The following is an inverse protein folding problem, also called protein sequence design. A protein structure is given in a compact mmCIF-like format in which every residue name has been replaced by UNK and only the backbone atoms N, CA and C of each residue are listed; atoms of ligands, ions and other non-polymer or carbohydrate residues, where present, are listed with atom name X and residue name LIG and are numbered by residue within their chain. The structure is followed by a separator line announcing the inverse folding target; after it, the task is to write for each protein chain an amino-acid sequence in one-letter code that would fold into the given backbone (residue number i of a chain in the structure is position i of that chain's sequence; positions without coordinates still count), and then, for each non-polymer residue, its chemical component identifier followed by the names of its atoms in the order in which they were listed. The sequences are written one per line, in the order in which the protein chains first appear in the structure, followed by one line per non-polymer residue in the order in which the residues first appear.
data_IF_789907780806
#
_entry.id   IF_789907780806
#
_cell.length_a   1.000
_cell.length_b   1.000
_cell.length_c   1.000
_cell.angle_alpha   90.00
_cell.angle_beta   90.00
_cell.angle_gamma   90.00
#
_symmetry.space_group_name_H-M   'P 1'
#
loop_
_entity.id
_entity.type
_entity.pdbx_description
1 polymer ?
#
# COMPACT_ATOMS: atom_id res chain seq x y z
N UNK A 1 26.11 -7.56 29.57
CA UNK A 1 25.28 -7.00 30.51
C UNK A 1 23.92 -6.14 29.43
N UNK A 2 23.07 -6.78 30.25
CA UNK A 2 21.40 -6.29 30.02
C UNK A 2 21.13 -6.85 28.41
N UNK A 3 20.58 -8.18 28.86
CA UNK A 3 19.27 -8.34 28.05
C UNK A 3 18.22 -7.49 27.16
N UNK A 4 17.83 -7.98 26.59
CA UNK A 4 16.23 -7.62 25.83
C UNK A 4 15.51 -8.66 25.78
N UNK A 5 14.60 -8.84 26.01
CA UNK A 5 13.58 -9.79 26.37
C UNK A 5 12.78 -10.35 24.83
N UNK A 6 12.84 -11.29 24.84
CA UNK A 6 12.35 -11.69 23.83
C UNK A 6 10.31 -11.87 24.53
N UNK A 7 9.36 -10.70 23.86
CA UNK A 7 8.35 -11.00 24.22
C UNK A 7 7.53 -12.13 23.34
N UNK A 8 7.17 -13.10 23.99
CA UNK A 8 6.33 -14.31 23.44
C UNK A 8 4.78 -13.56 23.81
N UNK A 9 3.95 -13.82 22.66
CA UNK A 9 2.32 -13.73 23.28
C UNK A 9 1.87 -14.31 21.75
N UNK A 10 0.81 -15.84 22.71
CA UNK A 10 0.01 -16.17 22.25
C UNK A 10 -0.89 -15.58 21.42
N UNK A 11 -1.90 -16.38 20.00
CA UNK A 11 -3.20 -17.26 20.49
C UNK A 11 -3.00 -17.77 19.55
N UNK A 12 -4.11 -19.23 19.25
CA UNK A 12 -4.92 -20.09 18.76
C UNK A 12 -5.22 -20.37 17.18
N UNK A 13 -5.06 -21.44 17.10
CA UNK A 13 -4.78 -22.01 15.05
C UNK A 13 -6.25 -22.58 14.99
N UNK A 14 -6.99 -22.39 13.68
CA UNK A 14 -7.64 -23.28 12.94
C UNK A 14 -7.62 -23.55 11.10
N UNK A 15 -6.97 -24.42 11.18
CA UNK A 15 -7.57 -25.01 9.37
C UNK A 15 -7.38 -24.20 7.94
N UNK A 16 -6.72 -25.31 7.16
CA UNK A 16 -6.81 -25.36 5.71
C UNK A 16 -5.96 -24.40 4.85
N UNK A 17 -4.71 -25.12 4.55
CA UNK A 17 -4.10 -24.54 3.21
C UNK A 17 -4.51 -24.71 1.68
N UNK A 18 -4.18 -23.89 0.95
CA UNK A 18 -3.70 -24.16 -0.16
C UNK A 18 -2.45 -23.05 -0.67
N UNK A 19 -1.34 -23.77 -0.60
CA UNK A 19 0.10 -22.98 -1.27
C UNK A 19 -0.23 -22.66 -2.76
N UNK A 20 0.29 -21.54 -3.59
CA UNK A 20 0.91 -21.41 -4.41
C UNK A 20 2.16 -19.81 -4.61
N UNK A 21 3.09 -19.99 -4.36
CA UNK A 21 4.61 -19.68 -4.62
C UNK A 21 4.88 -17.76 -5.66
N UNK A 22 5.52 -17.63 -4.89
CA UNK A 22 6.84 -16.45 -5.54
C UNK A 22 6.52 -15.01 -6.21
N UNK A 23 7.35 -14.35 -5.30
CA UNK A 23 8.32 -13.58 -6.17
C UNK A 23 9.08 -13.19 -5.17
N UNK A 24 10.05 -13.36 -4.54
CA UNK A 24 11.36 -12.69 -4.41
C UNK A 24 11.86 -12.20 -5.71
N UNK A 25 12.84 -10.86 -6.13
CA UNK A 25 13.59 -10.83 -6.46
C UNK A 25 14.13 -9.18 -6.34
N UNK A 26 15.16 -8.92 -5.08
CA UNK A 26 15.80 -7.98 -4.98
C UNK A 26 17.37 -8.38 -6.17
N UNK A 27 17.16 -7.32 -7.15
CA UNK A 27 18.89 -6.67 -7.22
C UNK A 27 18.85 -5.41 -8.15
N UNK A 28 19.15 -4.59 -7.54
CA UNK A 28 20.15 -3.54 -8.10
C UNK A 28 21.68 -3.49 -7.62
N UNK A 29 22.09 -4.17 -8.71
CA UNK A 29 23.93 -3.35 -8.40
C UNK A 29 24.26 -2.90 -8.72
N UNK A 30 24.96 -2.19 -7.57
CA UNK A 30 26.11 -0.73 -8.02
C UNK A 30 26.00 0.30 -7.10
N UNK A 31 26.76 0.02 -6.29
CA UNK A 31 26.99 1.59 -5.70
C UNK A 31 26.69 1.66 -4.12
N UNK A 32 27.42 1.95 -2.70
CA UNK A 32 27.30 2.25 -1.76
C UNK A 32 26.52 3.76 -1.37
N UNK A 33 24.83 3.69 -0.68
CA UNK A 33 24.65 4.23 0.29
C UNK A 33 23.34 3.66 1.41
N UNK A 34 23.71 3.25 2.38
CA UNK A 34 22.72 2.73 3.19
C UNK A 34 21.40 2.94 2.95
N UNK A 35 20.41 2.35 2.15
CA UNK A 35 18.95 2.16 1.60
C UNK A 35 18.33 1.53 3.08
N UNK A 36 17.66 2.70 3.36
CA UNK A 36 16.95 2.29 4.64
C UNK A 36 15.52 1.39 4.07
N UNK A 37 15.62 0.71 5.04
CA UNK A 37 14.68 -0.42 5.17
C UNK A 37 12.85 -0.49 4.55
N UNK A 38 12.73 -0.65 3.33
CA UNK A 38 11.09 -0.81 2.88
C UNK A 38 10.42 -1.69 3.41
N UNK A 39 9.24 -1.12 3.82
CA UNK A 39 8.65 -2.22 4.64
C UNK A 39 7.22 -2.34 3.85
N UNK A 40 7.15 -3.59 2.67
CA UNK A 40 6.19 -3.51 2.29
C UNK A 40 5.33 -4.92 2.69
N UNK A 41 3.83 -4.64 2.26
CA UNK A 41 2.86 -5.37 3.23
C UNK A 41 1.90 -5.52 2.14
N UNK A 42 1.66 -7.04 1.57
CA UNK A 42 1.03 -7.74 0.36
C UNK A 42 0.05 -8.41 0.61
N UNK A 43 -1.48 -7.83 0.66
CA UNK A 43 -2.84 -8.94 1.02
C UNK A 43 -2.81 -10.36 1.17
N UNK A 44 -4.42 -10.27 2.12
CA UNK A 44 -4.75 -12.04 1.95
C UNK A 44 -6.25 -11.42 2.04
N UNK A 45 -6.64 -12.12 1.17
CA UNK A 45 -8.60 -12.19 1.05
C UNK A 45 -9.20 -13.22 2.54
N UNK A 46 -10.40 -12.99 2.63
CA UNK A 46 -11.13 -14.09 3.63
C UNK A 46 -10.59 -14.10 5.16
N UNK A 47 -10.47 -12.71 5.57
CA UNK A 47 -10.40 -12.50 7.03
C UNK A 47 -9.26 -13.66 8.28
N UNK A 48 -8.68 -13.30 8.74
CA UNK A 48 -8.11 -11.89 9.49
C UNK A 48 -6.54 -11.65 9.54
N UNK A 49 -6.34 -10.28 9.60
CA UNK A 49 -4.65 -10.59 9.73
C UNK A 49 -4.36 -9.15 10.82
N UNK A 50 -4.12 -9.82 11.98
CA UNK A 50 -3.19 -8.91 12.66
C UNK A 50 -1.56 -8.93 12.31
N UNK A 51 -1.58 -7.85 11.08
CA UNK A 51 -0.70 -7.56 10.20
C UNK A 51 0.55 -6.68 11.81
N UNK A 52 1.39 -7.01 12.17
CA UNK A 52 2.43 -5.89 12.93
C UNK A 52 3.22 -6.03 11.86
N UNK A 53 3.60 -4.35 11.25
CA UNK A 53 5.02 -4.34 10.98
C UNK A 53 5.38 -3.38 12.29
N UNK A 54 6.64 -3.15 12.02
CA UNK A 54 7.33 -2.78 13.51
C UNK A 54 8.35 -1.80 12.77
N UNK A 55 8.24 -0.41 12.70
CA UNK A 55 9.87 0.25 12.23
C UNK A 55 9.83 1.10 13.26
N UNK A 56 11.30 1.63 13.84
CA UNK A 56 11.34 2.56 14.62
C UNK A 56 10.65 3.31 15.42
N UNK A 57 9.85 4.01 14.15
CA UNK A 57 9.22 4.95 14.61
C UNK A 57 7.88 4.66 15.01
N UNK A 58 7.15 4.06 14.12
CA UNK A 58 5.73 3.22 14.45
C UNK A 58 5.70 2.21 13.91
N UNK A 59 4.38 1.44 14.82
CA UNK A 59 4.07 0.07 14.58
C UNK A 59 2.64 0.69 13.97
N UNK A 60 2.12 -0.41 12.96
CA UNK A 60 0.77 -0.11 12.83
C UNK A 60 -0.23 -1.31 13.17
N UNK A 61 -0.98 -1.36 13.22
CA UNK A 61 -2.39 -2.37 13.14
C UNK A 61 -3.25 -2.21 12.10
N UNK A 62 -3.91 -3.20 11.48
CA UNK A 62 -5.17 -3.34 10.38
C UNK A 62 -6.03 -3.49 10.79
N UNK A 63 -7.11 -3.00 11.34
CA UNK A 63 -8.16 -3.93 11.85
C UNK A 63 -9.96 -3.75 11.18
N UNK A 64 -10.31 -5.26 10.53
CA UNK A 64 -11.42 -5.14 10.06
C UNK A 64 -12.79 -4.25 10.82
N UNK A 65 -13.45 -3.01 9.80
CA UNK A 65 -14.15 -2.36 10.65
C UNK A 65 -15.54 -3.47 10.52
N UNK A 66 -15.88 -3.89 12.15
CA UNK A 66 -16.95 -4.83 12.50
C UNK A 66 -17.81 -3.69 12.79
N UNK A 67 -17.89 -2.62 13.23
CA UNK A 67 -18.91 -2.03 13.75
C UNK A 67 -19.65 -0.97 12.48
N UNK A 68 -21.00 -0.91 12.76
CA UNK A 68 -22.04 -0.40 11.61
C UNK A 68 -21.90 1.22 12.16
N UNK A 69 -21.25 1.70 12.68
CA UNK A 69 -21.64 3.08 12.83
C UNK A 69 -20.43 4.05 12.33
N UNK A 70 -20.93 4.10 10.81
CA UNK A 70 -20.06 4.76 10.02
C UNK A 70 -21.74 5.69 9.50
N UNK A 71 -20.81 6.71 9.89
CA UNK A 71 -21.73 7.75 9.55
C UNK A 71 -21.86 8.37 7.73
N UNK A 72 -23.22 7.82 7.51
CA UNK A 72 -24.07 7.72 6.10
C UNK A 72 -23.52 6.83 4.90
N UNK A 73 -25.00 6.07 4.79
CA UNK A 73 -24.88 5.30 3.41
C UNK A 73 -25.06 6.69 2.50
N UNK A 74 -24.01 7.06 1.90
CA UNK A 74 -24.14 7.84 0.52
C UNK A 74 -23.56 6.89 -0.48
N UNK A 75 -22.16 5.96 -0.46
CA UNK A 75 -21.50 5.53 -1.60
C UNK A 75 -21.69 4.11 -1.51
N UNK A 76 -21.22 3.69 -2.72
CA UNK A 76 -21.33 1.99 -2.89
C UNK A 76 -20.25 1.23 -2.06
N UNK A 77 -20.22 1.31 -0.84
CA UNK A 77 -19.05 0.30 -0.14
C UNK A 77 -19.75 -0.51 1.14
N UNK A 78 -19.33 -1.82 1.12
CA UNK A 78 -20.27 -2.64 1.95
C UNK A 78 -19.17 -2.64 3.02
N UNK A 79 -19.53 -3.14 4.15
CA UNK A 79 -18.70 -2.83 5.74
C UNK A 79 -18.10 -3.89 5.44
N UNK A 80 -17.89 -4.99 4.52
CA UNK A 80 -16.87 -5.69 4.79
C UNK A 80 -15.42 -5.47 3.85
N UNK A 81 -15.66 -3.94 3.45
CA UNK A 81 -14.21 -3.42 2.97
C UNK A 81 -13.97 -2.57 3.40
N UNK A 82 -14.36 -2.39 4.24
CA UNK A 82 -13.66 -1.50 5.76
C UNK A 82 -12.81 -1.71 6.60
N UNK A 83 -11.68 -1.05 6.70
CA UNK A 83 -10.34 -1.09 7.02
C UNK A 83 -9.72 -0.07 8.09
N UNK A 84 -10.02 -0.40 9.26
CA UNK A 84 -8.87 0.86 10.08
C UNK A 84 -7.82 0.44 10.05
N UNK A 85 -6.36 1.44 9.91
CA UNK A 85 -5.35 2.09 9.84
C UNK A 85 -5.14 1.98 11.69
N UNK A 86 -4.59 2.06 12.58
CA UNK A 86 -3.91 2.18 13.54
C UNK A 86 -2.41 2.28 13.52
N UNK A 87 -2.18 3.76 13.75
CA UNK A 87 -0.55 3.91 13.58
C UNK A 87 0.09 4.10 15.68
N UNK A 88 0.33 3.30 15.91
CA UNK A 88 1.29 3.47 17.48
C UNK A 88 2.50 3.78 17.49
N UNK A 89 3.33 4.75 18.86
CA UNK A 89 4.29 5.09 18.77
C UNK A 89 4.99 3.87 19.15
N UNK A 90 6.47 3.92 19.98
CA UNK A 90 6.99 3.01 20.62
C UNK A 90 6.52 2.16 22.16
N UNK A 91 5.95 3.05 22.19
CA UNK A 91 5.09 2.80 23.66
C UNK A 91 3.76 2.42 23.43
N UNK A 92 3.33 2.10 21.99
CA UNK A 92 2.03 1.59 22.38
C UNK A 92 1.29 2.30 21.90
N UNK A 93 1.00 4.14 22.12
CA UNK A 93 0.35 4.98 22.31
C UNK A 93 -0.24 5.17 21.06
N UNK A 94 -1.62 5.41 20.69
CA UNK A 94 -2.13 5.66 19.51
C UNK A 94 -1.89 7.26 18.97
N UNK A 95 -1.12 6.86 17.99
CA UNK A 95 -0.95 8.85 17.32
C UNK A 95 -2.26 8.33 16.58
N UNK A 96 -2.45 7.77 15.40
CA UNK A 96 -3.63 8.07 14.35
C UNK A 96 -4.40 6.88 14.21
N UNK A 97 -5.47 7.14 13.61
CA UNK A 97 -6.28 6.22 13.33
C UNK A 97 -7.39 6.32 11.80
N UNK A 98 -7.06 5.82 10.70
CA UNK A 98 -7.93 5.98 9.44
C UNK A 98 -8.55 4.85 8.76
N UNK A 99 -9.29 5.23 8.38
CA UNK A 99 -10.43 4.54 7.72
C UNK A 99 -10.32 4.20 6.70
N UNK A 100 -9.78 3.28 5.73
CA UNK A 100 -10.07 3.35 4.23
C UNK A 100 -10.93 1.99 3.96
N UNK A 101 -11.33 2.30 2.65
CA UNK A 101 -11.95 1.24 2.24
C UNK A 101 -11.20 0.79 0.97
N UNK A 102 -11.25 -1.01 0.44
CA UNK A 102 -10.64 -1.68 -0.59
C UNK A 102 -11.59 -2.55 -0.91
N UNK A 103 -11.51 -2.44 -2.39
CA UNK A 103 -12.68 -3.77 -3.11
C UNK A 103 -11.98 -4.91 -2.95
N UNK A 104 -12.43 -6.10 -2.37
CA UNK A 104 -11.99 -7.38 -2.37
C UNK A 104 -10.64 -7.31 -1.30
N UNK A 105 -10.88 -6.68 -0.28
CA UNK A 105 -9.27 -6.62 0.76
C UNK A 105 -8.04 -6.05 -0.58
N UNK A 106 -8.27 -5.62 -1.50
CA UNK A 106 -6.85 -5.42 -2.51
C UNK A 106 -6.23 -3.90 -2.32
N UNK A 107 -5.50 -3.95 -0.71
CA UNK A 107 -4.57 -2.81 -0.97
C UNK A 107 -3.29 -3.35 -0.55
N UNK A 108 -2.20 -2.05 -0.52
CA UNK A 108 -0.91 -2.09 -0.07
C UNK A 108 -0.58 -1.12 0.97
N UNK A 109 0.50 -1.41 2.16
CA UNK A 109 0.38 0.55 2.81
C UNK A 109 2.84 0.23 3.09
N UNK A 110 2.76 1.74 2.94
CA UNK A 110 4.55 1.58 2.16
C UNK A 110 4.85 2.61 3.54
N UNK A 111 5.89 3.19 4.13
CA UNK A 111 6.35 3.68 5.24
C UNK A 111 7.64 4.17 4.95
N UNK A 112 7.79 5.65 3.81
CA UNK A 112 8.91 5.69 3.44
C UNK A 112 9.09 7.53 3.71
N UNK A 113 10.48 7.74 4.12
CA UNK A 113 10.76 9.28 4.23
C UNK A 113 10.89 9.94 2.88
N UNK A 114 9.54 10.48 2.44
CA UNK A 114 9.66 10.84 1.24
C UNK A 114 10.17 12.77 0.86
N UNK A 115 10.02 13.45 2.21
CA UNK A 115 10.24 14.54 2.40
C UNK A 115 11.50 14.81 3.06
N UNK A 116 12.19 14.11 3.29
CA UNK A 116 13.80 13.77 4.23
C UNK A 116 14.09 14.74 4.93
N UNK A 117 12.68 15.07 5.99
CA UNK A 117 12.40 15.34 7.17
C UNK A 117 12.56 14.02 8.77
N UNK A 118 13.51 12.63 7.93
CA UNK A 118 13.45 11.56 8.86
C UNK A 118 11.81 11.18 9.33
N UNK A 119 10.86 11.75 9.18
CA UNK A 119 9.49 11.27 8.93
C UNK A 119 8.99 10.23 8.49
N UNK A 120 8.23 9.67 8.32
CA UNK A 120 7.58 8.58 7.51
C UNK A 120 6.27 8.82 7.34
N UNK A 121 6.32 9.43 5.88
CA UNK A 121 4.36 9.19 4.47
C UNK A 121 4.14 7.76 4.62
N UNK A 122 2.89 7.82 4.74
CA UNK A 122 2.61 6.26 4.79
C UNK A 122 1.81 6.59 3.15
N UNK A 123 2.41 5.21 2.18
CA UNK A 123 2.38 5.49 1.01
C UNK A 123 0.81 4.45 1.23
N UNK A 124 -0.04 4.58 0.50
CA UNK A 124 -1.07 3.43 0.45
C UNK A 124 -1.46 3.22 -1.25
N UNK A 125 -1.72 1.56 -1.52
CA UNK A 125 -2.20 1.87 -2.89
C UNK A 125 -3.31 0.83 -2.61
N UNK A 126 -4.61 1.48 -3.11
CA UNK A 126 -5.96 0.92 -2.42
C UNK A 126 -6.97 0.25 -4.11
N UNK A 127 -7.08 -0.54 -4.33
CA UNK A 127 -8.15 -1.34 -5.13
C UNK A 127 -9.28 -1.01 -5.07
N UNK A 128 -9.81 -0.19 -6.02
CA UNK A 128 -11.15 0.20 -6.25
C UNK A 128 -12.29 -0.10 -7.12
N UNK A 129 -13.25 -0.64 -7.44
CA UNK A 129 -13.93 -1.26 -8.19
C UNK A 129 -14.99 -2.26 -7.73
N UNK A 130 -16.49 -2.65 -9.01
CA UNK A 130 -17.06 -3.80 -8.58
C UNK A 130 -17.33 -4.49 -9.52
N UNK A 131 -17.59 -5.98 -9.54
CA UNK A 131 -17.75 -6.65 -10.35
C UNK A 131 -16.48 -7.53 -11.24
N UNK A 132 -16.46 -8.70 -11.74
CA UNK A 132 -15.33 -9.23 -12.00
C UNK A 132 -14.42 -8.92 -13.31
N UNK A 133 -14.62 -7.49 -13.22
CA UNK A 133 -13.94 -7.30 -14.77
C UNK A 133 -13.39 -5.48 -14.57
N UNK A 134 -13.56 -5.02 -13.64
CA UNK A 134 -13.89 -3.71 -13.57
C UNK A 134 -12.81 -3.13 -12.10
N UNK A 135 -11.09 -3.63 -11.60
CA UNK A 135 -10.58 -3.38 -10.70
C UNK A 135 -9.13 -1.94 -11.08
N UNK A 136 -9.51 -0.81 -10.48
CA UNK A 136 -8.59 0.41 -10.47
C UNK A 136 -7.85 0.28 -9.42
N UNK A 137 -6.44 0.45 -9.69
CA UNK A 137 -5.81 1.49 -8.20
C UNK A 137 -5.74 2.40 -8.02
N UNK A 138 -5.88 2.77 -6.95
CA UNK A 138 -5.11 4.35 -6.64
C UNK A 138 -4.17 4.58 -5.37
N UNK A 139 -3.17 5.35 -6.24
CA UNK A 139 -2.04 5.48 -5.18
C UNK A 139 -2.48 6.51 -4.70
N UNK A 140 -2.49 6.70 -2.81
CA UNK A 140 -1.62 7.63 -2.19
C UNK A 140 -1.00 7.98 -1.05
N UNK A 141 -0.48 9.26 -1.06
CA UNK A 141 0.62 9.40 0.19
C UNK A 141 -0.15 10.25 0.68
N UNK A 142 0.06 10.01 2.67
CA UNK A 142 -0.51 11.03 3.45
C UNK A 142 1.08 10.87 4.48
N UNK A 143 0.59 12.18 4.92
CA UNK A 143 1.78 12.45 5.96
C UNK A 143 0.99 12.10 7.14
N UNK A 144 1.88 12.02 8.10
CA UNK A 144 0.84 11.76 9.83
C UNK A 144 1.16 12.74 10.62
N UNK A 145 0.13 13.63 10.42
CA UNK A 145 0.03 14.95 11.26
C UNK A 145 -0.51 15.03 12.46
N UNK A 146 -0.51 15.69 13.13
CA UNK A 146 -0.99 16.01 14.85
C UNK A 146 -2.82 15.61 15.02
N UNK A 147 -3.14 15.96 13.88
CA UNK A 147 -4.92 15.61 13.99
C UNK A 147 -5.26 14.58 13.04
N UNK A 148 -4.36 13.41 12.50
CA UNK A 148 -4.45 12.49 11.47
C UNK A 148 -3.53 12.30 10.16
N UNK A 149 -4.10 11.33 9.29
CA UNK A 149 -3.44 11.97 8.40
C UNK A 149 -3.77 12.28 7.00
N UNK A 150 -2.93 13.47 6.80
CA UNK A 150 -3.19 14.50 5.77
C UNK A 150 -2.54 14.01 4.14
N UNK A 151 -3.69 13.97 3.43
CA UNK A 151 -3.63 13.32 2.09
C UNK A 151 -2.51 14.68 1.27
N UNK A 152 -1.18 14.00 1.00
CA UNK A 152 -0.57 14.89 0.33
C UNK A 152 -0.39 14.82 -1.43
N UNK A 153 -0.74 13.94 -1.94
CA UNK A 153 -1.09 13.75 -2.97
C UNK A 153 -1.85 11.96 -3.45
N UNK A 154 -2.37 11.92 -4.83
CA UNK A 154 -3.36 10.82 -5.30
C UNK A 154 -3.25 10.97 -6.79
N UNK A 155 -2.87 9.64 -6.89
CA UNK A 155 -2.81 9.19 -8.59
C UNK A 155 -3.29 8.07 -8.80
N UNK A 156 -3.73 7.78 -10.27
CA UNK A 156 -3.87 6.76 -10.60
C UNK A 156 -3.09 5.73 -10.99
N UNK A 157 -3.17 4.68 -9.82
CA UNK A 157 -1.93 3.70 -9.86
C UNK A 157 -1.76 2.50 -11.34
N UNK A 158 -2.96 1.75 -11.49
CA UNK A 158 -3.23 0.90 -12.61
C UNK A 158 -4.84 1.04 -12.76
N UNK A 159 -5.24 0.30 -14.09
CA UNK A 159 -6.51 0.11 -14.10
C UNK A 159 -6.62 -1.27 -15.63
N UNK A 160 -7.06 -1.43 -16.46
CA UNK A 160 -7.71 -2.42 -17.27
C UNK A 160 -7.58 -1.73 -18.54
N UNK A 161 -7.52 -1.96 -19.45
CA UNK A 161 -7.62 -1.34 -20.74
C UNK A 161 -8.21 -2.57 -21.67
N UNK A 162 -8.70 -3.65 -21.60
CA UNK A 162 -9.46 -4.66 -22.01
C UNK A 162 -9.81 -5.72 -21.46
N UNK A 163 -10.21 -6.95 -22.30
CA UNK A 163 -10.33 -8.24 -21.69
C UNK A 163 -9.55 -8.57 -20.93
N UNK A 164 -8.82 -8.64 -19.39
CA UNK A 164 -7.95 -8.75 -18.91
C UNK A 164 -6.33 -8.25 -18.51
N UNK A 165 -6.14 -7.47 -19.81
CA UNK A 165 -5.49 -6.27 -20.26
C UNK A 165 -5.43 -5.44 -19.18
N UNK A 166 -4.08 -5.01 -18.53
CA UNK A 166 -4.50 -3.80 -17.69
C UNK A 166 -2.44 -3.30 -17.77
N UNK A 167 -2.81 -2.05 -17.19
CA UNK A 167 -1.65 -1.24 -17.01
C UNK A 167 -1.55 -0.93 -15.86
N UNK A 168 -0.44 -0.56 -15.18
CA UNK A 168 -0.01 -0.29 -13.94
C UNK A 168 1.37 0.31 -14.21
N UNK A 169 1.61 1.61 -12.98
CA UNK A 169 3.15 1.75 -12.86
C UNK A 169 3.80 0.99 -11.94
N UNK A 170 5.08 1.09 -12.41
CA UNK A 170 6.00 0.42 -11.56
C UNK A 170 6.75 1.05 -10.61
N UNK A 171 6.66 1.19 -9.11
CA UNK A 171 7.03 2.10 -8.28
C UNK A 171 8.24 2.12 -7.93
N UNK A 172 9.28 2.87 -7.68
CA UNK A 172 10.62 3.41 -7.31
C UNK A 172 10.89 4.01 -6.19
N UNK A 173 11.79 3.48 -5.30
CA UNK A 173 12.40 4.86 -4.56
C UNK A 173 13.73 5.13 -4.40
N UNK A 174 14.05 6.01 -5.34
CA UNK A 174 15.38 6.65 -5.23
C UNK A 174 15.72 8.15 -4.86
N UNK A 175 16.50 8.51 -4.71
CA UNK A 175 17.18 10.14 -4.70
C UNK A 175 17.74 10.08 -6.66
N UNK A 176 17.07 10.82 -7.38
CA UNK A 176 16.56 11.00 -8.70
C UNK A 176 18.22 12.71 -8.81
N UNK A 177 17.65 13.34 -8.03
CA UNK A 177 18.67 14.29 -8.46
C UNK A 177 20.17 14.79 -7.57
N UNK A 178 19.91 14.05 -6.60
CA UNK A 178 21.56 13.72 -5.35
C UNK A 178 21.18 14.58 -4.58
N UNK A 179 19.97 15.22 -3.75
CA UNK A 179 19.62 16.32 -3.02
C UNK A 179 19.91 15.64 -1.42
N UNK A 180 19.74 14.03 -1.75
CA UNK A 180 19.64 13.19 -0.22
C UNK A 180 18.14 13.44 0.11
N UNK A 181 17.10 13.40 -0.92
CA UNK A 181 15.81 13.44 -0.50
C UNK A 181 15.22 12.04 -1.21
N UNK A 182 14.18 11.36 -1.01
CA UNK A 182 14.27 9.71 -1.90
C UNK A 182 12.50 10.50 -2.38
N UNK A 183 12.74 10.12 -3.93
CA UNK A 183 11.21 10.49 -5.12
C UNK A 183 10.56 9.31 -5.00
N UNK A 184 9.43 9.26 -4.84
CA UNK A 184 8.98 8.30 -5.36
C UNK A 184 8.42 8.36 -7.35
N UNK A 185 9.17 7.59 -7.69
CA UNK A 185 9.22 7.55 -9.59
C UNK A 185 8.38 6.21 -9.59
N UNK A 186 6.87 6.70 -10.88
CA UNK A 186 5.94 5.43 -10.90
C UNK A 186 6.49 5.35 -12.53
N UNK A 187 6.71 4.19 -13.21
CA UNK A 187 7.37 3.72 -14.44
C UNK A 187 5.72 3.02 -15.20
N UNK A 188 5.57 3.71 -16.25
CA UNK A 188 4.34 3.04 -17.09
C UNK A 188 4.70 2.10 -17.43
N UNK A 189 4.03 0.54 -16.97
CA UNK A 189 3.54 -0.45 -17.85
C UNK A 189 2.43 -1.09 -18.01
N UNK A 190 3.04 -2.38 -19.30
CA UNK A 190 1.36 -2.28 -19.44
C UNK A 190 1.76 -3.76 -20.20
N UNK A 191 0.32 -4.41 -19.78
CA UNK A 191 0.68 -5.63 -20.91
C UNK A 191 0.62 -5.60 -22.79
N UNK A 192 1.30 -6.40 -22.86
CA UNK A 192 1.05 -6.31 -24.40
C UNK A 192 -0.30 -6.12 -25.31
N UNK A 193 -0.21 -5.60 -26.32
CA UNK A 193 -1.15 -4.71 -27.07
C UNK A 193 -1.86 -6.07 -27.66
N UNK A 194 -2.21 -6.64 -27.79
CA UNK A 194 -3.27 -7.83 -28.49
C UNK A 194 -3.89 -7.21 -29.66
N UNK A 195 -4.01 -8.50 -30.83
CA UNK A 195 -4.57 -7.78 -32.11
C UNK A 195 -6.03 -7.84 -31.80
N UNK A 196 -6.98 -8.52 -30.39
CA UNK A 196 -8.11 -8.37 -30.34
C UNK A 196 -8.96 -7.19 -30.22
N UNK A 197 -9.91 -6.77 -31.11
CA UNK A 197 -10.52 -5.91 -31.09
C UNK A 197 -11.43 -5.29 -29.14
N UNK A 198 -11.16 -6.23 -28.19
CA UNK A 198 -11.44 -5.97 -26.99
C UNK A 198 -10.80 -5.36 -26.16
N UNK A 199 -9.42 -4.60 -27.04
CA UNK A 199 -8.80 -3.67 -26.04
C UNK A 199 -8.93 -2.31 -26.67
N UNK A 200 -8.73 -1.23 -25.42
CA UNK A 200 -9.15 0.18 -25.85
C UNK A 200 -7.40 0.54 -25.36
N UNK A 201 -6.50 0.50 -26.26
CA UNK A 201 -5.52 0.90 -25.91
C UNK A 201 -5.30 2.73 -25.11
N UNK A 202 -6.23 3.18 -25.98
CA UNK A 202 -6.36 4.31 -25.27
C UNK A 202 -6.75 4.34 -24.05
N UNK A 203 -7.07 3.77 -23.21
CA UNK A 203 -7.23 3.92 -21.89
C UNK A 203 -5.51 4.01 -21.08
N UNK A 204 -4.39 3.62 -21.73
CA UNK A 204 -3.47 3.49 -20.80
C UNK A 204 -3.05 5.28 -21.07
N UNK A 205 -2.51 5.79 -20.06
CA UNK A 205 -1.65 7.22 -20.18
C UNK A 205 -0.59 7.08 -20.72
N UNK A 206 -0.31 8.49 -21.17
CA UNK A 206 0.59 8.73 -22.05
C UNK A 206 1.76 8.80 -21.24
N UNK A 207 1.78 9.74 -19.96
CA UNK A 207 2.48 10.18 -19.03
C UNK A 207 3.47 8.55 -18.50
N UNK A 208 4.44 7.96 -19.20
CA UNK A 208 5.39 6.94 -19.13
C UNK A 208 6.30 7.06 -17.24
N UNK A 209 6.38 8.37 -17.21
CA UNK A 209 7.24 8.27 -15.69
C UNK A 209 6.55 9.69 -15.14
N UNK A 210 6.26 9.07 -13.50
CA UNK A 210 5.40 10.32 -12.76
C UNK A 210 6.87 10.31 -11.32
N UNK A 211 6.85 11.38 -11.41
CA UNK A 211 8.02 11.62 -10.23
C UNK A 211 7.12 12.29 -8.51
N UNK A 212 7.46 12.16 -7.54
CA UNK A 212 6.48 12.78 -6.42
C UNK A 212 7.76 13.18 -5.58
N UNK A 213 7.79 14.18 -5.21
CA UNK A 213 8.82 15.04 -3.99
C UNK A 213 7.80 15.45 -3.24
#
# INVERSE_FOLDING_TARGET
MNNINSILCCLLMAGCATENNYRENLSCQGGHRSLKQVETITKFGDFVIPHFFADKQYTGHIIPNTDRAYPNKKDDYWIEDCFLLILTDETGQRIVGHFFHSSYGVFEIEFVDLTGDEKKEVVFILGEGRGTSARREMLTVYEVAECGLRQLYTTQYSDYYGSGSRWWYERCYKDTDYDGIVDLELNLSYDPIGQTNLETPELIPNETLKVFR
#
